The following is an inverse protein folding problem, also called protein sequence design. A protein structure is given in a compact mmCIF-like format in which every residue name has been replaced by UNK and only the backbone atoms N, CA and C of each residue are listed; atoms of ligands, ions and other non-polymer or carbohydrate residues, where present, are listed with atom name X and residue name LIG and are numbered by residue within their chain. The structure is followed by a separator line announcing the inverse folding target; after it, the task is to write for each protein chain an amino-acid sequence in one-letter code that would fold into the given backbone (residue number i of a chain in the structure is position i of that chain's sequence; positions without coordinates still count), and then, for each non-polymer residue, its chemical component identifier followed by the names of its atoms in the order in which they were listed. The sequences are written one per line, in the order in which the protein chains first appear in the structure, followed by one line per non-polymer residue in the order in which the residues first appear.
data_IF_308445949428
#
_entry.id   IF_308445949428
#
_cell.length_a   1.000
_cell.length_b   1.000
_cell.length_c   1.000
_cell.angle_alpha   90.00
_cell.angle_beta   90.00
_cell.angle_gamma   90.00
#
_symmetry.space_group_name_H-M   'P 1'
#
loop_
_entity.id
_entity.type
_entity.pdbx_description
1 polymer ?
#
# COMPACT_ATOMS: atom_id res chain seq x y z
N UNK A 1 0.17 -0.61 -9.50
CA UNK A 1 1.49 -0.80 -8.84
C UNK A 1 2.46 -1.89 -9.49
N UNK A 2 1.89 -3.19 -10.66
CA UNK A 2 2.85 -3.20 -11.34
C UNK A 2 3.83 -2.14 -12.78
N UNK A 3 2.75 -1.45 -13.11
CA UNK A 3 3.42 -0.39 -13.90
C UNK A 3 4.29 0.49 -13.35
N UNK A 4 4.63 1.01 -12.15
CA UNK A 4 5.65 1.48 -11.94
C UNK A 4 7.19 0.60 -11.26
N UNK A 5 6.56 -1.08 -11.36
CA UNK A 5 7.28 -1.82 -10.39
C UNK A 5 7.94 -2.09 -11.73
N UNK A 6 7.64 -2.21 -13.02
CA UNK A 6 8.34 -2.60 -14.28
C UNK A 6 9.11 -1.48 -14.94
N UNK A 7 8.67 0.23 -14.86
CA UNK A 7 9.73 0.75 -15.10
C UNK A 7 10.51 0.84 -14.50
N UNK A 8 10.42 0.65 -13.06
CA UNK A 8 11.82 0.86 -12.24
C UNK A 8 12.51 -0.58 -12.61
N UNK A 9 12.37 -1.63 -13.40
CA UNK A 9 13.14 -2.90 -13.85
C UNK A 9 13.85 -2.39 -15.04
N UNK A 10 12.88 -1.88 -15.79
CA UNK A 10 13.76 -1.31 -17.08
C UNK A 10 14.53 0.12 -16.72
N UNK A 11 14.66 0.89 -15.55
CA UNK A 11 15.52 2.11 -15.64
C UNK A 11 16.72 1.70 -15.21
N UNK A 12 16.72 0.54 -14.09
CA UNK A 12 17.98 0.16 -13.27
C UNK A 12 18.39 -0.80 -13.78
N UNK A 13 17.80 -1.67 -14.76
CA UNK A 13 18.03 -2.73 -14.98
C UNK A 13 18.55 -3.95 -14.43
N UNK A 14 16.82 -4.02 -13.94
CA UNK A 14 17.07 -5.40 -12.63
C UNK A 14 16.97 -6.90 -13.40
N UNK A 15 17.54 -7.67 -12.99
CA UNK A 15 17.56 -9.02 -13.87
C UNK A 15 16.10 -9.58 -13.39
N UNK A 16 15.37 -9.99 -14.29
CA UNK A 16 14.31 -10.56 -14.47
C UNK A 16 14.40 -12.16 -14.25
N UNK A 17 13.64 -12.50 -13.65
CA UNK A 17 13.55 -14.57 -13.84
C UNK A 17 13.56 -14.82 -15.75
N UNK A 18 14.21 -15.92 -16.13
CA UNK A 18 13.92 -16.39 -16.99
C UNK A 18 12.53 -16.22 -17.45
N UNK A 19 12.03 -16.03 -19.08
CA UNK A 19 10.65 -15.57 -19.47
C UNK A 19 9.87 -17.26 -19.76
N UNK A 20 10.63 -18.22 -19.40
CA UNK A 20 9.91 -19.54 -19.07
C UNK A 20 8.68 -19.95 -18.13
N UNK A 21 8.83 -18.62 -17.18
CA UNK A 21 7.91 -18.56 -16.16
C UNK A 21 7.06 -17.35 -16.44
N UNK A 22 5.72 -18.03 -16.71
CA UNK A 22 4.82 -17.40 -17.62
C UNK A 22 3.98 -16.24 -16.49
N UNK A 23 4.16 -16.82 -15.36
CA UNK A 23 3.60 -16.09 -13.87
C UNK A 23 4.37 -15.74 -12.95
N UNK A 24 5.55 -15.32 -13.70
CA UNK A 24 6.32 -14.20 -12.71
C UNK A 24 5.40 -12.53 -12.76
N UNK A 25 5.06 -12.20 -11.77
CA UNK A 25 4.40 -11.16 -11.41
C UNK A 25 5.45 -10.29 -10.57
N UNK A 26 5.99 -9.19 -11.00
CA UNK A 26 6.88 -8.01 -10.06
C UNK A 26 6.03 -7.35 -8.65
N UNK A 27 6.41 -7.95 -7.92
CA UNK A 27 6.11 -7.10 -6.25
C UNK A 27 7.41 -6.37 -5.83
N UNK A 28 6.65 -5.90 -4.84
CA UNK A 28 7.68 -4.83 -3.90
C UNK A 28 7.23 -5.67 -2.44
N UNK A 29 8.37 -6.15 -2.11
CA UNK A 29 8.60 -6.96 -0.56
C UNK A 29 9.16 -5.84 0.37
N UNK A 30 8.32 -5.73 1.46
CA UNK A 30 8.95 -4.83 2.34
C UNK A 30 9.52 -5.09 3.46
N UNK A 31 10.95 -4.36 4.09
CA UNK A 31 11.48 -4.69 4.64
C UNK A 31 11.48 -3.68 5.74
N UNK A 32 11.27 -2.69 5.43
CA UNK A 32 10.89 -1.96 6.72
C UNK A 32 9.73 -0.87 5.99
N UNK A 33 8.77 -0.11 6.66
CA UNK A 33 7.69 0.78 6.31
C UNK A 33 7.49 2.13 7.73
N UNK A 34 6.85 2.92 7.47
CA UNK A 34 6.44 3.56 8.39
C UNK A 34 5.39 4.71 7.03
N UNK A 35 4.61 4.56 7.74
CA UNK A 35 3.02 5.14 7.61
C UNK A 35 2.63 6.41 8.54
N UNK A 36 2.23 7.53 8.10
CA UNK A 36 1.84 8.62 8.42
C UNK A 36 0.43 9.07 7.87
N UNK A 37 -0.47 9.12 8.73
CA UNK A 37 -1.65 10.10 8.08
C UNK A 37 -2.54 10.90 9.05
N UNK A 38 -3.05 11.87 7.95
CA UNK A 38 -3.66 13.64 9.00
C UNK A 38 -4.34 13.72 8.15
N UNK A 39 -5.98 14.27 9.23
CA UNK A 39 -6.94 14.89 8.76
C UNK A 39 -6.44 16.28 8.78
N UNK A 40 -6.22 16.97 7.26
CA UNK A 40 -5.39 18.51 7.43
C UNK A 40 -6.40 19.33 7.51
N UNK A 41 -7.53 19.47 7.60
CA UNK A 41 -8.61 20.20 7.30
C UNK A 41 -10.41 19.62 6.91
N UNK A 42 -11.00 19.98 8.11
CA UNK A 42 -12.50 19.85 7.77
C UNK A 42 -12.92 20.84 7.79
N UNK A 43 -14.23 20.81 7.20
CA UNK A 43 -15.37 21.90 7.09
C UNK A 43 -16.30 21.13 7.53
N UNK A 44 -16.97 22.43 8.56
CA UNK A 44 -18.65 22.56 9.75
C UNK A 44 -19.13 23.75 9.49
N UNK A 45 -20.20 23.41 9.05
CA UNK A 45 -21.12 24.19 8.18
C UNK A 45 -21.84 25.04 9.27
N UNK A 46 -22.28 24.70 9.89
CA UNK A 46 -23.76 25.34 11.11
C UNK A 46 -22.47 25.39 12.39
N UNK A 47 -23.39 25.61 13.39
CA UNK A 47 -22.66 25.64 14.91
C UNK A 47 -22.89 24.13 15.35
N UNK A 48 -21.75 23.62 15.74
CA UNK A 48 -21.96 22.06 16.09
C UNK A 48 -21.59 21.58 17.73
N UNK A 49 -22.68 21.09 18.33
CA UNK A 49 -21.88 20.41 19.68
C UNK A 49 -21.32 18.73 19.58
N UNK A 50 -20.39 19.28 20.10
CA UNK A 50 -19.19 17.69 19.65
C UNK A 50 -18.39 17.26 18.53
N UNK A 51 -18.24 18.67 17.69
CA UNK A 51 -17.69 18.60 16.55
C UNK A 51 -16.26 17.73 16.67
N UNK A 52 -15.84 16.77 16.09
CA UNK A 52 -14.23 16.46 16.62
C UNK A 52 -13.98 15.02 14.86
N UNK A 53 -13.10 14.93 14.95
CA UNK A 53 -11.90 13.79 13.97
C UNK A 53 -11.35 12.68 14.88
N UNK A 54 -11.51 11.38 14.25
CA UNK A 54 -10.26 10.72 15.18
C UNK A 54 -9.75 10.18 14.09
N UNK A 55 -8.46 9.76 13.90
CA UNK A 55 -7.27 8.80 13.32
C UNK A 55 -7.56 7.41 14.12
N UNK A 56 -8.30 6.18 14.07
CA UNK A 56 -8.52 5.15 14.69
C UNK A 56 -7.78 4.31 14.31
N UNK A 57 -7.16 3.86 13.25
CA UNK A 57 -5.89 3.18 12.38
C UNK A 57 -5.37 3.93 11.12
N UNK A 58 -4.17 3.53 11.14
CA UNK A 58 -3.76 3.16 9.61
C UNK A 58 -2.57 2.04 9.50
N UNK A 59 -2.38 1.36 8.35
CA UNK A 59 -1.60 0.01 8.18
C UNK A 59 -1.14 -0.03 6.99
N UNK A 60 0.22 -0.39 6.65
CA UNK A 60 0.09 -1.15 5.54
C UNK A 60 -0.34 -2.74 5.06
N UNK A 61 -1.19 -2.74 3.82
CA UNK A 61 -1.85 -4.26 3.83
C UNK A 61 -0.73 -4.95 3.18
N UNK A 62 -0.42 -5.99 3.93
CA UNK A 62 0.73 -6.63 3.64
C UNK A 62 0.19 -8.50 3.48
N UNK A 63 0.83 -8.44 1.56
CA UNK A 63 0.52 -10.05 1.16
C UNK A 63 1.48 -10.82 1.30
N UNK A 64 1.44 -11.50 1.16
CA UNK A 64 2.03 -13.17 0.99
C UNK A 64 1.77 -13.88 -0.21
N UNK A 65 3.30 -14.29 -1.03
CA UNK A 65 3.22 -15.26 -2.03
C UNK A 65 4.83 -16.03 -1.87
N UNK A 66 4.67 -16.45 -2.91
CA UNK A 66 5.71 -17.04 -3.20
C UNK A 66 7.17 -16.72 -4.06
N UNK A 67 8.37 -16.85 -4.41
CA UNK A 67 9.00 -16.45 -5.29
C UNK A 67 9.37 -17.08 -6.30
N UNK A 68 9.21 -16.78 -7.50
CA UNK A 68 9.45 -17.54 -8.55
C UNK A 68 10.17 -18.37 -9.07
N UNK A 69 11.98 -18.20 -8.58
CA UNK A 69 13.07 -18.67 -8.83
C UNK A 69 13.29 -19.54 -8.20
N UNK A 70 13.03 -19.49 -6.52
CA UNK A 70 13.44 -20.40 -5.09
C UNK A 70 12.44 -21.14 -4.37
N UNK A 71 11.64 -20.72 -4.81
CA UNK A 71 9.88 -21.47 -4.94
C UNK A 71 10.09 -20.91 -2.70
N UNK A 72 10.74 -19.90 -2.72
CA UNK A 72 10.38 -19.59 -0.98
C UNK A 72 9.36 -18.79 -0.87
N UNK A 73 9.15 -18.92 0.60
CA UNK A 73 8.03 -17.84 0.67
C UNK A 73 8.10 -16.25 0.72
N UNK A 74 7.45 -15.36 0.10
CA UNK A 74 7.90 -14.03 -0.21
C UNK A 74 6.76 -13.62 0.89
N UNK A 75 7.15 -12.63 1.63
CA UNK A 75 6.21 -12.46 3.14
C UNK A 75 6.63 -11.06 2.95
N UNK A 76 5.50 -9.80 3.36
CA UNK A 76 5.22 -8.58 3.55
C UNK A 76 5.20 -7.88 2.25
N UNK A 77 4.85 -8.41 1.50
CA UNK A 77 4.73 -7.83 -0.23
C UNK A 77 3.54 -6.91 -0.04
N UNK A 78 3.99 -5.25 -0.53
CA UNK A 78 3.10 -4.09 -0.27
C UNK A 78 1.72 -4.72 -0.76
N UNK A 79 0.64 -4.06 -0.65
CA UNK A 79 -0.48 -4.42 -1.03
C UNK A 79 -1.37 -3.22 -0.91
N UNK A 80 -0.84 -2.15 -0.91
CA UNK A 80 -1.46 -0.87 0.08
C UNK A 80 -1.49 -0.29 1.25
N UNK A 81 -1.98 0.79 1.53
CA UNK A 81 -2.22 1.47 2.82
C UNK A 81 -3.61 1.66 2.94
N UNK A 82 -3.84 1.02 4.11
CA UNK A 82 -5.45 1.10 5.03
C UNK A 82 -5.53 2.31 5.91
N UNK A 83 -6.57 2.99 5.95
CA UNK A 83 -6.60 4.05 7.12
C UNK A 83 -8.81 4.37 7.52
N UNK A 84 -8.29 3.99 8.53
CA UNK A 84 -9.90 4.29 9.17
C UNK A 84 -9.71 5.75 10.02
N UNK A 85 -11.11 6.53 9.54
CA UNK A 85 -10.59 7.91 9.88
C UNK A 85 -12.19 7.94 9.81
N UNK A 86 -12.29 8.85 11.55
CA UNK A 86 -14.00 9.32 11.84
C UNK A 86 -13.89 10.57 11.60
N UNK A 87 -15.76 10.92 11.00
CA UNK A 87 -15.80 12.61 11.78
C UNK A 87 -17.15 11.74 12.87
N UNK A 88 -17.19 13.21 13.40
CA UNK A 88 -18.18 13.22 14.26
C UNK A 88 -19.01 14.55 14.26
N UNK A 89 -19.90 14.83 13.24
CA UNK A 89 -20.66 15.84 12.95
C UNK A 89 -21.75 15.48 12.01
N UNK A 90 -23.26 16.39 12.65
CA UNK A 90 -24.09 15.87 11.02
C UNK A 90 -24.01 16.50 10.29
N UNK A 91 -22.91 17.54 9.77
CA UNK A 91 -22.80 17.95 7.86
C UNK A 91 -21.68 18.82 8.13
N UNK A 92 -20.43 17.72 9.06
CA UNK A 92 -18.82 17.62 9.03
C UNK A 92 -18.16 17.12 7.50
N UNK A 93 -17.48 17.62 6.45
CA UNK A 93 -16.74 17.14 5.71
C UNK A 93 -15.29 16.67 5.52
N UNK A 94 -15.09 15.95 5.36
CA UNK A 94 -13.04 15.70 4.97
C UNK A 94 -13.01 16.33 4.14
N UNK A 95 -12.37 17.57 4.03
CA UNK A 95 -11.62 18.00 2.54
C UNK A 95 -10.19 17.50 2.13
N UNK A 96 -9.70 17.30 3.00
CA UNK A 96 -8.15 17.01 3.27
C UNK A 96 -7.77 15.82 3.88
N UNK A 97 -6.77 14.84 3.28
CA UNK A 97 -6.18 14.13 4.11
C UNK A 97 -4.56 14.05 3.66
N UNK A 98 -4.09 14.45 4.42
CA UNK A 98 -2.65 14.62 4.17
C UNK A 98 -2.04 12.98 4.45
N UNK A 99 -0.97 12.37 3.31
CA UNK A 99 -0.34 11.48 4.11
C UNK A 99 1.36 11.41 3.32
N UNK A 100 2.00 10.39 4.35
CA UNK A 100 3.34 10.14 3.77
C UNK A 100 3.69 8.57 4.02
N UNK A 101 4.01 8.32 3.40
CA UNK A 101 4.82 6.86 3.40
C UNK A 101 5.71 6.57 2.75
N UNK A 102 6.84 6.25 4.23
CA UNK A 102 8.43 5.60 3.49
C UNK A 102 8.20 3.99 3.60
N UNK A 103 8.74 3.69 1.98
CA UNK A 103 8.72 2.17 1.75
C UNK A 103 10.21 2.04 1.69
N UNK A 104 10.21 0.87 2.37
CA UNK A 104 12.03 0.51 2.07
C UNK A 104 11.89 -1.16 2.09
N UNK A 105 12.39 -1.64 0.82
CA UNK A 105 12.35 -2.85 0.36
C UNK A 105 12.96 -3.36 -0.84
N UNK A 106 12.83 -4.48 -1.57
CA UNK A 106 13.25 -4.94 -2.86
C UNK A 106 11.74 -5.10 -4.22
N UNK A 107 12.55 -5.01 -4.92
CA UNK A 107 11.72 -5.90 -6.29
C UNK A 107 11.85 -7.23 -5.79
N UNK A 108 10.58 -8.24 -6.05
CA UNK A 108 10.53 -9.62 -6.08
C UNK A 108 9.97 -9.90 -6.99
N UNK A 109 9.79 -11.22 -7.57
CA UNK A 109 8.99 -11.72 -8.43
C UNK A 109 8.38 -13.12 -7.77
N UNK A 110 7.08 -12.65 -7.52
CA UNK A 110 5.93 -13.68 -7.15
C UNK A 110 5.52 -14.54 -8.34
N UNK A 111 5.11 -15.43 -7.98
CA UNK A 111 4.29 -16.34 -8.51
C UNK A 111 2.76 -15.89 -8.39
N UNK A 112 2.42 -15.51 -9.88
CA UNK A 112 0.79 -15.27 -9.79
C UNK A 112 -0.14 -16.06 -8.60
N UNK A 113 -0.72 -15.19 -8.32
CA UNK A 113 -1.55 -15.34 -7.42
C UNK A 113 -2.61 -16.60 -8.09
N UNK A 114 -2.37 -17.56 -7.89
CA UNK A 114 -3.66 -18.42 -8.16
C UNK A 114 -4.83 -18.59 -6.98
N UNK A 115 -5.75 -18.01 -6.86
CA UNK A 115 -6.53 -17.68 -5.33
C UNK A 115 -6.92 -16.39 -5.64
N UNK A 116 -8.60 -16.33 -5.88
CA UNK A 116 -9.38 -15.39 -6.04
C UNK A 116 -9.13 -14.12 -4.57
N UNK A 117 -9.99 -12.85 -4.99
CA UNK A 117 -10.72 -12.42 -3.84
C UNK A 117 -11.78 -13.09 -3.43
#
# INVERSE_FOLDING_TARGET
MSVSLNAAIEQYSIPTPPQTDINSTPVFALQHWSIFITPNSIFDADQSINAGFAVNSWSANLLNSVDVLTNQPLNNIFGGVSVDVALSDIDAEILRLGFNFTLLGKIAFAKRFVGGF
#
